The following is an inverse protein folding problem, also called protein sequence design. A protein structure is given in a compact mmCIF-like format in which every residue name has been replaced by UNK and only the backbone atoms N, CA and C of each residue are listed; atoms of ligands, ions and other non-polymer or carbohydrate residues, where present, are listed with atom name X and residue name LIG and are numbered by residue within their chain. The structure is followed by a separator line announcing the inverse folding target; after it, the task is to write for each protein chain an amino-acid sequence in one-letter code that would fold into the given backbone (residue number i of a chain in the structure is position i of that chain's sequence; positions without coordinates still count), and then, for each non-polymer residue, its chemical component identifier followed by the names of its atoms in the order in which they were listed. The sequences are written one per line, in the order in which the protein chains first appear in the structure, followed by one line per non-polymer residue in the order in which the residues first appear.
data_IF_524397963445
#
_entry.id   IF_524397963445
#
_cell.length_a   1.000
_cell.length_b   1.000
_cell.length_c   1.000
_cell.angle_alpha   90.00
_cell.angle_beta   90.00
_cell.angle_gamma   90.00
#
_symmetry.space_group_name_H-M   'P 1'
#
loop_
_entity.id
_entity.type
_entity.pdbx_description
1 polymer ?
#
# COMPACT_ATOMS: atom_id res chain seq x y z
N UNK A 1 16.78 13.91 -20.22
CA UNK A 1 16.97 15.61 -20.45
C UNK A 1 18.59 15.88 -20.34
N UNK A 2 19.33 14.59 -19.77
CA UNK A 2 20.62 14.68 -19.35
C UNK A 2 22.08 14.92 -20.60
N UNK A 3 22.11 14.70 -22.24
CA UNK A 3 23.08 14.62 -23.55
C UNK A 3 23.16 16.28 -23.68
N UNK A 4 22.41 16.99 -22.97
CA UNK A 4 22.77 18.62 -23.62
C UNK A 4 23.54 19.16 -22.66
N UNK A 5 23.19 18.54 -20.97
CA UNK A 5 24.35 19.47 -20.30
C UNK A 5 25.24 19.03 -19.97
N UNK A 6 26.49 17.79 -20.47
CA UNK A 6 26.97 17.22 -20.68
C UNK A 6 27.93 18.49 -21.48
N UNK A 7 27.44 18.78 -22.42
CA UNK A 7 27.90 18.95 -24.10
C UNK A 7 28.41 20.19 -23.64
N UNK A 8 27.05 20.98 -22.70
CA UNK A 8 28.12 22.41 -22.09
C UNK A 8 28.68 22.42 -21.61
N UNK A 9 28.76 21.53 -20.30
CA UNK A 9 29.71 21.62 -19.51
C UNK A 9 31.47 21.44 -20.02
N UNK A 10 30.94 20.39 -21.19
CA UNK A 10 32.71 19.99 -21.86
C UNK A 10 33.13 20.98 -22.21
N UNK A 11 31.96 22.03 -23.63
CA UNK A 11 32.27 23.12 -24.22
C UNK A 11 32.93 24.31 -23.52
N UNK A 12 31.78 24.89 -22.11
CA UNK A 12 33.20 25.72 -21.28
C UNK A 12 34.36 25.27 -20.33
N UNK A 13 34.42 23.94 -20.22
CA UNK A 13 35.52 23.64 -19.58
C UNK A 13 36.76 23.69 -20.75
N UNK A 14 36.68 23.62 -22.06
CA UNK A 14 37.33 23.33 -22.99
C UNK A 14 37.62 25.19 -23.11
N UNK A 15 37.00 26.10 -23.24
CA UNK A 15 37.09 27.42 -22.92
C UNK A 15 37.64 28.58 -22.35
N UNK A 16 37.57 27.36 -20.99
CA UNK A 16 38.42 28.22 -19.40
C UNK A 16 39.85 27.37 -19.74
N UNK A 17 40.06 25.93 -19.92
CA UNK A 17 41.60 25.35 -20.48
C UNK A 17 42.02 26.35 -21.50
N UNK A 18 41.69 26.74 -22.30
CA UNK A 18 42.51 27.74 -23.64
C UNK A 18 42.88 28.98 -23.05
N UNK A 19 42.01 29.44 -21.84
CA UNK A 19 42.44 30.64 -21.11
C UNK A 19 43.18 30.43 -20.17
N UNK A 20 43.37 29.67 -19.44
CA UNK A 20 44.32 29.45 -18.26
C UNK A 20 45.10 28.57 -18.03
N UNK A 21 45.52 28.09 -19.05
CA UNK A 21 46.83 26.57 -19.32
C UNK A 21 46.56 25.73 -18.07
N UNK A 22 45.34 25.46 -17.25
CA UNK A 22 45.29 24.75 -16.68
C UNK A 22 44.16 23.50 -16.82
N UNK A 23 44.79 22.38 -16.65
CA UNK A 23 43.96 20.97 -17.08
C UNK A 23 42.84 20.40 -16.09
N UNK A 24 41.68 21.42 -15.87
CA UNK A 24 40.16 21.39 -15.52
C UNK A 24 39.94 20.02 -15.85
N UNK A 25 40.11 19.33 -16.35
CA UNK A 25 39.24 18.09 -17.54
C UNK A 25 39.40 17.19 -16.37
N UNK A 26 40.82 16.68 -15.29
CA UNK A 26 40.24 15.60 -14.57
C UNK A 26 39.65 15.94 -13.22
N UNK A 27 39.23 17.41 -13.00
CA UNK A 27 38.74 17.33 -11.81
C UNK A 27 37.03 17.80 -12.25
N UNK A 28 36.58 18.46 -13.69
CA UNK A 28 35.35 17.78 -14.23
C UNK A 28 35.02 16.37 -14.13
N UNK A 29 35.57 15.57 -14.34
CA UNK A 29 36.38 14.05 -14.92
C UNK A 29 35.08 13.39 -13.73
N UNK A 30 35.83 13.55 -12.25
CA UNK A 30 35.56 13.30 -11.05
C UNK A 30 34.52 14.00 -10.20
N UNK A 31 34.28 14.98 -10.52
CA UNK A 31 32.98 15.42 -10.31
C UNK A 31 31.58 14.68 -11.11
N UNK A 32 31.71 14.84 -12.33
CA UNK A 32 30.71 14.30 -13.28
C UNK A 32 30.39 12.62 -12.75
N UNK A 33 31.69 12.18 -12.54
CA UNK A 33 31.65 10.73 -11.95
C UNK A 33 31.02 10.73 -10.68
N UNK A 34 30.81 11.35 -9.49
CA UNK A 34 30.49 11.44 -8.28
C UNK A 34 29.08 11.55 -8.59
N UNK A 35 28.54 12.53 -9.92
CA UNK A 35 27.42 13.09 -9.81
C UNK A 35 26.01 11.33 -10.55
N UNK A 36 26.96 10.87 -11.80
CA UNK A 36 26.77 9.90 -12.28
C UNK A 36 26.31 8.43 -10.68
N UNK A 37 27.39 8.22 -10.53
CA UNK A 37 27.53 7.30 -8.81
C UNK A 37 26.20 7.29 -8.20
N UNK A 38 26.12 8.90 -7.98
CA UNK A 38 25.03 9.36 -7.16
C UNK A 38 23.67 8.98 -7.83
N UNK A 39 23.36 9.04 -9.26
CA UNK A 39 22.34 9.40 -9.96
C UNK A 39 21.68 7.43 -9.96
N UNK A 40 22.75 6.72 -9.89
CA UNK A 40 23.03 5.62 -10.16
C UNK A 40 22.52 4.83 -8.79
N UNK A 41 22.74 5.43 -7.88
CA UNK A 41 22.34 4.87 -6.59
C UNK A 41 20.85 5.46 -6.41
N UNK A 42 20.84 6.44 -6.67
CA UNK A 42 19.50 6.75 -6.07
C UNK A 42 18.31 5.85 -7.24
N UNK A 43 18.48 5.67 -8.71
CA UNK A 43 17.68 4.88 -9.36
C UNK A 43 17.39 3.52 -8.76
N UNK A 44 18.44 3.20 -8.29
CA UNK A 44 18.89 1.34 -7.58
C UNK A 44 18.00 1.72 -6.49
N UNK A 45 17.82 2.73 -5.35
CA UNK A 45 17.08 2.40 -4.39
C UNK A 45 15.53 2.71 -4.85
N UNK A 46 15.32 3.92 -5.70
CA UNK A 46 13.48 3.70 -6.18
C UNK A 46 13.46 2.42 -6.45
N UNK A 47 14.02 2.14 -7.32
CA UNK A 47 13.54 0.65 -7.90
C UNK A 47 13.35 -0.43 -6.87
N UNK A 48 14.49 -0.43 -5.96
CA UNK A 48 14.25 -1.27 -4.83
C UNK A 48 13.19 -1.47 -4.21
N UNK A 49 12.86 -0.13 -3.23
CA UNK A 49 11.91 -0.11 -2.88
C UNK A 49 10.65 0.04 -3.26
N UNK A 50 10.67 0.19 -4.64
CA UNK A 50 9.00 -0.07 -5.27
C UNK A 50 9.14 -1.60 -5.59
N UNK A 51 9.83 -2.46 -5.53
CA UNK A 51 9.80 -4.21 -5.35
C UNK A 51 9.82 -4.68 -4.03
N UNK A 52 10.51 -3.84 -2.88
CA UNK A 52 10.10 -4.21 -1.75
C UNK A 52 8.63 -4.07 -1.25
N UNK A 53 7.87 -2.99 -2.01
CA UNK A 53 6.50 -2.83 -1.41
C UNK A 53 6.50 -1.10 -0.61
N UNK A 54 6.95 -0.38 -1.45
CA UNK A 54 6.52 1.15 -1.04
C UNK A 54 5.51 0.75 0.22
N UNK A 55 5.55 1.64 1.40
CA UNK A 55 4.92 1.68 2.01
C UNK A 55 3.65 2.45 1.83
N UNK A 56 2.39 1.49 1.88
CA UNK A 56 1.11 1.86 1.75
C UNK A 56 0.75 3.38 2.16
N UNK A 57 0.38 4.71 1.12
CA UNK A 57 0.07 5.59 1.88
C UNK A 57 -1.04 5.69 2.68
N UNK A 58 -0.83 6.04 4.31
CA UNK A 58 -1.38 5.90 5.24
C UNK A 58 -3.20 6.40 4.65
N UNK A 59 -3.06 7.69 3.83
CA UNK A 59 -4.26 8.07 3.58
C UNK A 59 -4.98 7.39 2.17
N UNK A 60 -4.26 7.13 1.30
CA UNK A 60 -4.72 6.13 0.41
C UNK A 60 -5.28 5.04 1.19
N UNK A 61 -5.24 4.30 2.48
CA UNK A 61 -5.28 3.12 2.72
C UNK A 61 -6.76 3.52 3.85
N UNK A 62 -6.41 4.58 4.33
CA UNK A 62 -7.54 5.47 5.29
C UNK A 62 -8.76 5.29 3.92
N UNK A 63 -8.60 5.82 3.24
CA UNK A 63 -9.62 6.78 2.13
C UNK A 63 -10.32 5.36 1.10
N UNK A 64 -9.31 4.23 1.08
CA UNK A 64 -9.96 3.40 0.09
C UNK A 64 -11.22 2.30 1.50
N UNK A 65 -10.47 2.24 2.85
CA UNK A 65 -11.35 1.40 3.73
C UNK A 65 -12.63 2.62 3.82
N UNK A 66 -12.33 3.80 4.38
CA UNK A 66 -13.53 4.58 4.03
C UNK A 66 -15.04 4.30 2.95
N UNK A 67 -14.22 4.64 1.60
CA UNK A 67 -14.90 4.82 0.84
C UNK A 67 -16.01 2.76 1.05
N UNK A 68 -15.35 1.52 1.05
CA UNK A 68 -15.67 0.70 1.34
C UNK A 68 -17.06 0.42 2.57
N UNK A 69 -16.39 1.11 3.45
CA UNK A 69 -17.53 1.37 5.10
C UNK A 69 -18.91 2.08 4.27
N UNK A 70 -18.76 2.38 3.00
CA UNK A 70 -19.88 3.40 2.48
C UNK A 70 -21.33 3.09 2.66
N UNK A 71 -20.85 1.38 2.02
CA UNK A 71 -21.81 0.26 1.82
C UNK A 71 -22.33 -0.39 2.81
N UNK A 72 -23.56 -0.03 2.86
CA UNK A 72 -24.81 -0.70 4.35
C UNK A 72 -24.16 -1.87 4.71
N UNK A 73 -23.94 -3.03 3.89
CA UNK A 73 -23.96 -4.30 4.31
C UNK A 73 -22.51 -4.41 4.45
N UNK A 74 -21.69 -3.20 4.85
CA UNK A 74 -20.20 -3.58 5.47
C UNK A 74 -20.08 -2.97 6.90
N UNK A 75 -19.65 -4.04 8.03
CA UNK A 75 -19.72 -3.27 9.34
C UNK A 75 -18.16 -2.63 9.26
N UNK A 76 -17.13 -3.13 8.80
CA UNK A 76 -15.64 -2.92 8.52
C UNK A 76 -14.58 -3.66 7.42
N UNK A 77 -14.00 -2.44 7.39
CA UNK A 77 -12.65 -3.11 6.25
C UNK A 77 -11.44 -3.27 6.74
N UNK A 78 -10.63 -4.37 6.92
CA UNK A 78 -9.09 -4.72 7.01
C UNK A 78 -8.50 -4.94 6.44
N UNK A 79 -7.00 -5.49 6.94
CA UNK A 79 -6.06 -6.09 6.41
C UNK A 79 -5.69 -5.78 5.10
N UNK A 80 -6.08 -4.77 4.71
CA UNK A 80 -5.89 -3.98 2.89
C UNK A 80 -3.96 -4.21 2.68
N UNK A 81 -4.10 -4.48 1.86
CA UNK A 81 -2.63 -5.15 1.51
C UNK A 81 -2.38 -4.44 -0.26
N UNK A 82 -1.55 -3.69 -0.72
CA UNK A 82 -1.36 -3.18 -1.47
C UNK A 82 -0.05 -3.56 -2.32
N UNK A 83 -0.41 -3.76 -3.92
CA UNK A 83 1.17 -4.03 -3.87
C UNK A 83 1.65 -3.21 -5.41
N UNK A 84 2.41 -2.78 -5.71
CA UNK A 84 2.50 -1.62 -7.05
C UNK A 84 3.31 -2.73 -7.75
N UNK A 85 2.46 -2.92 -9.23
CA UNK A 85 2.57 -3.82 -10.64
C UNK A 85 3.43 -2.59 -11.29
N UNK A 86 3.92 -1.53 -11.35
CA UNK A 86 4.25 -0.57 -12.22
C UNK A 86 3.43 0.92 -11.93
N UNK A 87 3.96 2.16 -12.66
CA UNK A 87 3.42 3.27 -12.34
C UNK A 87 2.40 3.56 -12.77
N UNK A 88 0.71 2.64 -13.17
CA UNK A 88 -0.50 2.86 -13.00
C UNK A 88 -1.11 1.39 -12.71
N UNK A 89 -0.48 0.64 -11.97
CA UNK A 89 -1.19 -0.61 -11.78
C UNK A 89 -1.20 -0.87 -10.13
N UNK A 90 -1.99 -0.36 -9.52
CA UNK A 90 -2.11 -0.86 -8.26
C UNK A 90 -2.87 -2.18 -7.88
N UNK A 91 -2.75 -3.32 -7.18
CA UNK A 91 -3.62 -4.21 -6.90
C UNK A 91 -3.29 -4.80 -5.43
N UNK A 92 -4.27 -5.57 -4.95
CA UNK A 92 -4.41 -5.40 -3.28
C UNK A 92 -5.47 -6.67 -2.84
N UNK A 93 -5.40 -6.64 -2.38
CA UNK A 93 -6.64 -7.63 -1.05
C UNK A 93 -7.03 -6.89 0.24
N UNK A 94 -8.24 -7.06 0.55
CA UNK A 94 -8.74 -6.73 1.90
C UNK A 94 -9.75 -7.39 2.17
N UNK A 95 -9.99 -7.62 3.87
CA UNK A 95 -11.17 -7.81 3.95
C UNK A 95 -12.09 -7.43 4.55
N UNK A 96 -13.36 -7.67 4.39
CA UNK A 96 -14.77 -7.25 4.97
C UNK A 96 -15.52 -7.15 5.70
N UNK A 97 -15.79 -7.15 6.81
CA UNK A 97 -16.85 -7.63 7.83
C UNK A 97 -18.68 -7.57 7.73
N UNK A 98 -19.28 -8.33 7.18
CA UNK A 98 -21.13 -8.41 6.68
C UNK A 98 -21.83 -9.66 8.11
N UNK A 99 -23.00 -9.18 7.54
CA UNK A 99 -23.84 -10.25 8.61
C UNK A 99 -22.97 -11.63 7.89
N UNK A 100 -23.42 -12.42 9.00
CA UNK A 100 -23.23 -13.84 8.85
C UNK A 100 -24.19 -14.70 8.24
N UNK A 101 -25.72 -13.82 8.25
CA UNK A 101 -26.72 -14.92 7.17
C UNK A 101 -26.78 -14.17 5.90
N UNK A 102 -25.60 -13.52 5.10
CA UNK A 102 -25.66 -12.85 3.79
C UNK A 102 -25.69 -14.38 2.90
N UNK A 103 -26.20 -14.52 1.85
CA UNK A 103 -26.05 -15.77 1.07
C UNK A 103 -24.54 -15.45 0.43
N UNK A 104 -24.17 -16.65 -0.49
CA UNK A 104 -22.71 -16.56 -1.21
C UNK A 104 -22.90 -15.40 -2.68
N UNK A 105 -24.52 -15.21 -2.80
CA UNK A 105 -24.82 -14.73 -3.93
C UNK A 105 -24.64 -13.35 -3.82
N UNK A 106 -24.96 -12.62 -2.83
CA UNK A 106 -25.22 -11.56 -1.92
C UNK A 106 -23.60 -10.97 -1.48
N UNK A 107 -23.05 -12.02 -1.21
CA UNK A 107 -21.04 -11.73 -0.60
C UNK A 107 -21.10 -11.58 -2.50
N UNK A 108 -21.17 -12.26 -3.18
CA UNK A 108 -20.27 -12.39 -4.65
C UNK A 108 -21.03 -11.01 -5.48
N UNK A 109 -22.18 -10.37 -5.26
CA UNK A 109 -22.77 -8.90 -5.69
C UNK A 109 -22.05 -8.21 -5.29
N UNK A 110 -22.22 -8.09 -3.63
CA UNK A 110 -21.32 -6.72 -3.18
C UNK A 110 -19.88 -6.51 -3.12
N UNK A 111 -18.96 -7.87 -3.47
CA UNK A 111 -17.52 -7.75 -3.57
C UNK A 111 -17.75 -7.10 -5.23
N UNK A 112 -17.90 -7.32 -6.20
CA UNK A 112 -18.05 -6.83 -7.59
C UNK A 112 -18.53 -5.26 -7.47
N UNK A 113 -19.71 -4.84 -6.44
CA UNK A 113 -19.68 -3.75 -6.75
C UNK A 113 -18.30 -2.62 -5.73
N UNK A 114 -18.24 -3.34 -4.55
CA UNK A 114 -16.71 -2.91 -4.16
C UNK A 114 -15.65 -2.93 -5.10
N UNK A 115 -15.20 -4.39 -5.59
CA UNK A 115 -14.22 -4.15 -6.20
C UNK A 115 -14.12 -3.03 -7.43
N UNK A 116 -15.29 -2.60 -8.15
CA UNK A 116 -15.55 -1.85 -9.50
C UNK A 116 -15.46 0.07 -8.88
N UNK A 117 -15.97 -0.07 -7.38
CA UNK A 117 -15.97 1.36 -7.27
C UNK A 117 -14.45 1.85 -6.95
N UNK A 118 -13.92 0.29 -6.00
CA UNK A 118 -12.29 1.45 -5.79
C UNK A 118 -11.83 1.07 -6.77
N UNK A 119 -11.85 0.01 -8.17
CA UNK A 119 -11.24 0.35 -9.28
C UNK A 119 -11.09 1.72 -10.11
N UNK A 120 -12.55 2.74 -10.23
CA UNK A 120 -13.06 4.07 -10.54
C UNK A 120 -12.30 4.67 -10.13
N UNK A 121 -12.40 4.84 -8.85
CA UNK A 121 -12.19 6.24 -7.68
C UNK A 121 -10.73 6.33 -7.01
N UNK A 122 -10.30 4.85 -7.39
CA UNK A 122 -8.67 4.67 -6.71
C UNK A 122 -7.40 3.89 -7.62
N UNK A 123 -8.05 3.74 -8.87
CA UNK A 123 -7.62 3.10 -10.21
C UNK A 123 -6.54 1.70 -9.22
N UNK A 124 -7.23 1.26 -8.04
CA UNK A 124 -6.46 -0.10 -7.48
C UNK A 124 -7.70 -1.53 -8.09
N UNK A 125 -7.00 -2.38 -8.15
CA UNK A 125 -7.92 -3.57 -8.67
C UNK A 125 -7.53 -4.68 -7.52
N UNK A 126 -8.80 -4.67 -6.84
CA UNK A 126 -8.98 -5.41 -5.80
C UNK A 126 -9.18 -6.88 -5.77
N UNK A 127 -8.08 -7.96 -6.28
CA UNK A 127 -7.47 -9.70 -6.50
C UNK A 127 -8.03 -10.22 -5.73
N UNK A 128 -8.48 -9.77 -4.47
CA UNK A 128 -9.33 -10.92 -3.30
C UNK A 128 -9.81 -9.80 -2.50
N UNK A 129 -11.42 -9.77 -1.98
CA UNK A 129 -11.91 -9.61 -0.83
C UNK A 129 -12.29 -10.85 -0.05
N UNK A 130 -11.61 -11.25 1.42
CA UNK A 130 -12.09 -11.92 2.37
C UNK A 130 -12.85 -11.19 3.16
N UNK A 131 -13.91 -12.57 3.38
CA UNK A 131 -14.95 -11.90 4.78
C UNK A 131 -14.77 -12.72 5.71
N UNK A 132 -15.02 -11.87 6.99
CA UNK A 132 -14.95 -11.97 7.85
C UNK A 132 -16.94 -11.92 8.59
N UNK A 133 -17.55 -12.88 9.15
CA UNK A 133 -18.49 -12.94 9.13
C UNK A 133 -19.38 -12.71 10.39
N UNK A 134 -19.97 -11.62 11.10
CA UNK A 134 -20.48 -11.08 11.81
C UNK A 134 -21.68 -12.16 12.38
N UNK A 135 -21.18 -12.63 13.29
CA UNK A 135 -22.48 -13.80 14.18
C UNK A 135 -22.97 -12.97 15.17
N UNK A 136 -24.16 -12.75 15.01
CA UNK A 136 -24.90 -12.08 16.21
C UNK A 136 -24.97 -12.60 17.51
N UNK A 137 -24.71 -14.12 17.22
CA UNK A 137 -25.21 -15.17 18.49
C UNK A 137 -24.23 -14.87 19.58
N UNK A 138 -22.69 -14.67 19.53
CA UNK A 138 -21.87 -14.46 20.20
C UNK A 138 -21.94 -12.63 20.33
N UNK A 139 -22.43 -11.90 20.09
CA UNK A 139 -22.44 -10.05 20.29
C UNK A 139 -21.74 -9.57 21.95
N UNK A 140 -22.35 -10.88 22.86
CA UNK A 140 -22.38 -10.61 24.22
C UNK A 140 -20.53 -10.85 24.83
N UNK A 141 -20.08 -11.58 23.68
CA UNK A 141 -18.54 -11.77 24.46
C UNK A 141 -17.76 -10.72 23.16
N UNK A 142 -18.04 -10.50 22.49
CA UNK A 142 -18.06 -9.23 21.34
C UNK A 142 -17.43 -7.78 22.52
N UNK A 143 -18.84 -7.52 22.61
CA UNK A 143 -19.19 -6.58 23.78
C UNK A 143 -18.03 -6.50 25.18
N UNK A 144 -18.24 -7.63 25.75
CA UNK A 144 -17.24 -7.35 27.18
C UNK A 144 -15.74 -7.67 25.96
N UNK A 145 -15.27 -8.44 24.97
CA UNK A 145 -14.07 -7.88 24.99
C UNK A 145 -13.66 -6.85 24.40
N UNK A 146 -14.45 -6.16 23.75
CA UNK A 146 -13.97 -4.41 23.62
C UNK A 146 -13.94 -3.75 25.08
N UNK A 147 -14.90 -3.77 25.95
CA UNK A 147 -15.05 -3.12 27.15
C UNK A 147 -12.96 -3.41 28.02
N UNK A 148 -12.61 -4.99 27.39
CA UNK A 148 -11.34 -4.96 27.85
C UNK A 148 -10.52 -4.42 27.15
N UNK A 149 -10.39 -4.56 25.96
CA UNK A 149 -9.52 -4.05 24.56
C UNK A 149 -9.74 -2.69 25.04
N UNK A 150 -10.70 -1.88 25.20
CA UNK A 150 -10.93 -0.45 25.93
C UNK A 150 -9.87 -0.10 27.06
N UNK A 151 -9.23 -0.80 27.66
CA UNK A 151 -8.82 -0.54 28.91
C UNK A 151 -6.78 -0.58 28.10
N UNK A 152 -6.52 -1.16 27.44
CA UNK A 152 -4.60 -1.10 26.40
C UNK A 152 -5.27 -0.45 25.56
N UNK A 153 -5.03 0.81 25.27
CA UNK A 153 -4.54 1.86 24.52
C UNK A 153 -3.72 1.34 23.24
N UNK A 154 -3.02 0.47 23.13
CA UNK A 154 -1.95 0.02 22.56
C UNK A 154 -2.54 -1.22 20.94
N UNK A 155 -4.26 -1.71 21.83
CA UNK A 155 -4.66 -2.48 20.85
C UNK A 155 -5.36 -1.32 19.79
N UNK A 156 -5.46 -1.27 18.78
CA UNK A 156 -5.75 -0.37 18.25
C UNK A 156 -7.22 -0.94 17.75
N UNK A 157 -7.30 -2.47 17.37
CA UNK A 157 -8.29 -3.22 16.72
C UNK A 157 -8.24 -4.69 16.59
N UNK A 158 -9.81 -5.06 17.00
CA UNK A 158 -9.84 -6.38 16.78
C UNK A 158 -11.07 -6.70 16.18
N UNK A 159 -10.76 -7.69 14.89
CA UNK A 159 -11.20 -8.17 14.04
C UNK A 159 -11.36 -9.37 13.85
N UNK A 160 -11.77 -10.62 12.80
CA UNK A 160 -11.58 -11.59 12.61
C UNK A 160 -12.15 -12.48 13.52
N UNK A 161 -12.94 -12.07 14.60
CA UNK A 161 -13.67 -12.92 15.90
C UNK A 161 -14.05 -13.95 15.63
N UNK A 162 -13.91 -15.04 15.92
CA UNK A 162 -14.92 -16.22 15.81
C UNK A 162 -14.63 -17.17 17.07
N UNK A 163 -15.92 -17.63 17.28
CA UNK A 163 -16.07 -18.23 18.58
C UNK A 163 -16.35 -19.52 18.34
N UNK A 164 -15.67 -20.58 19.03
CA UNK A 164 -15.46 -22.13 18.19
C UNK A 164 -16.27 -22.77 20.01
N UNK A 165 -17.47 -23.60 19.37
CA UNK A 165 -18.18 -24.25 20.32
C UNK A 165 -17.34 -25.97 20.80
N UNK A 166 -16.65 -25.87 21.67
CA UNK A 166 -15.68 -27.04 21.63
C UNK A 166 -16.89 -28.18 22.90
N UNK A 167 -17.49 -28.52 22.10
CA UNK A 167 -18.20 -29.97 22.77
C UNK A 167 -16.95 -31.21 23.58
N UNK A 168 -16.88 -30.96 24.49
CA UNK A 168 -16.43 -31.65 25.54
C UNK A 168 -17.68 -33.01 25.58
N UNK A 169 -17.06 -33.65 24.64
CA UNK A 169 -17.82 -35.00 25.01
C UNK A 169 -16.70 -35.90 26.09
N UNK A 170 -17.53 -36.13 27.10
CA UNK A 170 -16.81 -37.08 28.31
C UNK A 170 -17.67 -38.59 27.51
N UNK A 171 -15.94 -38.83 27.20
CA UNK A 171 -16.06 -40.73 27.14
C UNK A 171 -16.05 -41.27 28.64
#
# INVERSE_FOLDING_TARGET
MCIRDSSLATLVAAIISMFYHISLEGILGVIISLVIIKASIDMIRETVDSMLGDRIDDELSHSIKQSICEFEEVHGAYDLILHNYGPETMQGSIHIEVDGDMTAVDIQRLSRKISRKILDDYQVLLTGIGIYAKDVKYDYIRSDLNEIIGKYPEIKQMHAFIVYELSLIHI
#
